data_IF_951104436390
#
_entry.id   IF_951104436390
#
_cell.length_a   1.000
_cell.length_b   1.000
_cell.length_c   1.000
_cell.angle_alpha   90.00
_cell.angle_beta   90.00
_cell.angle_gamma   90.00
#
_symmetry.space_group_name_H-M   'P 1'
#
loop_
_entity.id
_entity.type
_entity.pdbx_description
1 polymer ?
#
# COMPACT_ATOMS: atom_id res chain seq x y z
N UNK A 1 -19.90 -6.12 12.17
CA UNK A 1 -19.17 -7.06 11.09
C UNK A 1 -18.61 -6.32 10.14
N UNK A 2 -17.12 -5.88 10.30
CA UNK A 2 -15.88 -5.13 9.71
C UNK A 2 -15.52 -5.56 8.30
N UNK A 3 -15.71 -4.93 7.41
CA UNK A 3 -15.66 -4.79 5.66
C UNK A 3 -14.13 -3.84 5.23
N UNK A 4 -13.57 -4.31 6.37
CA UNK A 4 -12.32 -3.44 6.31
C UNK A 4 -11.12 -4.44 6.60
N UNK A 5 -11.37 -5.28 7.10
CA UNK A 5 -10.14 -6.36 7.31
C UNK A 5 -9.41 -6.94 5.68
N UNK A 6 -9.62 -5.99 4.71
CA UNK A 6 -8.93 -6.63 3.06
C UNK A 6 -8.15 -5.64 3.08
N UNK A 7 -8.59 -4.68 3.50
CA UNK A 7 -7.76 -3.24 3.16
C UNK A 7 -6.73 -3.42 4.42
N UNK A 8 -6.62 -3.79 5.62
CA UNK A 8 -5.78 -4.06 6.67
C UNK A 8 -4.74 -4.87 6.01
N UNK A 9 -4.80 -6.08 5.68
CA UNK A 9 -3.98 -7.06 5.04
C UNK A 9 -3.42 -6.37 3.54
N UNK A 10 -4.04 -5.70 2.83
CA UNK A 10 -3.55 -5.19 1.91
C UNK A 10 -2.59 -4.08 1.78
N UNK A 11 -2.39 -3.22 3.11
CA UNK A 11 -1.49 -2.32 3.85
C UNK A 11 -0.31 -3.23 4.29
N UNK A 12 -0.24 -4.95 4.76
CA UNK A 12 0.67 -5.09 5.40
C UNK A 12 1.49 -5.45 4.24
N UNK A 13 0.82 -6.55 3.52
CA UNK A 13 1.78 -6.75 2.01
C UNK A 13 2.50 -5.42 1.60
N UNK A 14 1.69 -4.49 1.45
CA UNK A 14 2.56 -3.24 0.74
C UNK A 14 4.08 -3.05 1.60
N UNK A 15 3.88 -2.59 2.83
CA UNK A 15 4.85 -2.20 3.85
C UNK A 15 6.06 -3.20 3.96
N UNK A 16 5.75 -5.06 4.00
CA UNK A 16 6.21 -5.80 3.88
C UNK A 16 7.05 -5.63 2.69
N UNK A 17 6.48 -5.49 1.22
CA UNK A 17 7.22 -6.05 -0.07
C UNK A 17 8.21 -4.27 0.00
N UNK A 18 7.62 -3.29 0.68
CA UNK A 18 8.23 -2.39 0.70
C UNK A 18 9.66 -2.39 1.31
N UNK A 19 9.39 -2.63 2.34
CA UNK A 19 11.02 -3.46 3.11
C UNK A 19 11.52 -4.22 2.58
N UNK A 20 11.61 -5.36 1.59
CA UNK A 20 11.81 -6.12 1.37
C UNK A 20 12.63 -6.02 -0.10
N UNK A 21 11.82 -4.81 -0.83
CA UNK A 21 12.31 -3.76 -2.01
C UNK A 21 13.70 -2.51 -1.37
N UNK A 22 13.31 -2.71 -0.18
CA UNK A 22 14.50 -1.23 0.45
C UNK A 22 13.68 -0.07 0.04
N UNK A 23 12.51 0.21 -0.11
CA UNK A 23 11.89 1.54 -0.74
C UNK A 23 11.59 2.40 0.31
N UNK A 24 11.73 3.59 0.18
CA UNK A 24 11.18 4.85 1.23
C UNK A 24 9.93 5.03 0.92
N UNK A 25 9.17 5.59 2.03
CA UNK A 25 7.63 6.05 2.05
C UNK A 25 7.68 6.97 0.70
N UNK A 26 8.30 7.59 0.18
CA UNK A 26 8.05 8.66 -0.62
C UNK A 26 8.63 7.90 -2.37
N UNK A 27 8.97 7.25 -2.02
CA UNK A 27 9.60 6.27 -3.30
C UNK A 27 8.18 5.76 -3.77
N UNK A 28 7.43 4.95 -2.69
CA UNK A 28 6.08 4.19 -2.90
C UNK A 28 5.48 5.34 -3.15
N UNK A 29 5.29 6.54 -2.70
CA UNK A 29 3.79 7.08 -2.69
C UNK A 29 3.98 8.36 -4.35
N UNK A 30 5.54 7.76 -4.86
CA UNK A 30 5.91 8.65 -6.08
C UNK A 30 5.34 7.52 -7.19
N UNK A 31 5.41 6.24 -6.99
CA UNK A 31 5.08 4.85 -7.85
C UNK A 31 3.32 5.13 -7.69
N UNK A 32 2.58 5.09 -6.50
CA UNK A 32 1.60 5.23 -6.37
C UNK A 32 0.51 6.34 -7.14
N UNK A 33 1.25 7.27 -6.98
CA UNK A 33 0.71 8.53 -7.69
C UNK A 33 0.28 8.99 -6.36
N UNK A 34 0.26 9.23 -5.17
CA UNK A 34 -0.28 9.90 -3.84
C UNK A 34 0.89 10.70 -3.23
N UNK A 35 0.55 12.00 -2.43
CA UNK A 35 1.24 12.57 -1.39
C UNK A 35 1.99 11.26 -0.41
N UNK A 36 3.02 11.32 -0.06
CA UNK A 36 3.57 10.61 1.00
C UNK A 36 2.84 10.85 2.15
N UNK A 37 2.35 12.70 2.78
CA UNK A 37 1.18 13.08 3.80
C UNK A 37 0.00 11.76 3.26
N UNK A 38 -0.48 11.13 2.29
CA UNK A 38 -2.02 10.24 1.87
C UNK A 38 -0.99 8.67 2.66
N UNK A 39 0.03 8.82 2.27
CA UNK A 39 0.88 7.07 2.10
C UNK A 39 0.83 7.09 3.81
N UNK A 40 1.42 8.18 4.40
CA UNK A 40 1.59 8.00 6.24
C UNK A 40 0.29 7.64 6.88
N UNK A 41 -0.61 8.03 6.39
CA UNK A 41 -2.35 8.37 7.03
C UNK A 41 -3.06 6.83 6.90
N UNK A 42 -2.34 5.98 5.75
CA UNK A 42 -2.67 4.29 5.85
C UNK A 42 -2.08 4.01 6.34
N UNK A 43 -0.48 4.47 6.72
CA UNK A 43 0.60 3.33 7.39
C UNK A 43 0.19 3.49 8.83
N UNK A 44 0.01 4.22 9.21
CA UNK A 44 -0.60 4.94 10.69
C UNK A 44 -2.04 4.54 11.16
N UNK A 45 -2.65 4.05 10.51
CA UNK A 45 -4.68 3.38 10.51
C UNK A 45 -4.90 4.46 10.38
N UNK A 46 -5.09 5.96 10.55
CA UNK A 46 -5.36 7.33 10.32
C UNK A 46 -6.74 7.52 9.50
N UNK A 47 -6.19 6.91 8.28
CA UNK A 47 -7.34 6.28 6.92
C UNK A 47 -7.40 5.82 6.38
N UNK A 48 -8.28 4.92 5.83
CA UNK A 48 -7.97 3.37 5.13
C UNK A 48 -8.27 3.97 3.83
N UNK A 49 -7.05 3.30 2.90
CA UNK A 49 -7.55 3.59 1.42
C UNK A 49 -8.65 2.67 0.62
N UNK A 50 -9.56 3.86 0.46
CA UNK A 50 -10.61 3.59 0.09
C UNK A 50 -10.54 3.96 -2.17
N UNK A 51 -11.82 3.20 -2.48
CA UNK A 51 -11.71 3.44 -4.15
C UNK A 51 -10.46 3.40 -5.10
N UNK A 52 -10.29 4.72 -5.13
CA UNK A 52 -8.85 4.54 -6.26
C UNK A 52 -7.20 4.19 -5.96
N UNK A 53 -7.47 4.89 -4.27
CA UNK A 53 -6.74 4.46 -3.42
C UNK A 53 -6.05 2.83 -2.93
N UNK A 54 -6.96 2.39 -2.77
CA UNK A 54 -7.16 0.74 -2.42
C UNK A 54 -7.10 0.23 -4.17
N UNK A 55 -7.24 0.75 -5.30
CA UNK A 55 -7.21 -0.35 -6.34
C UNK A 55 -5.46 -0.09 -6.39
N UNK A 56 -4.43 1.48 -6.32
CA UNK A 56 -3.49 1.39 -6.42
C UNK A 56 -2.55 1.20 -5.52
N UNK A 57 -3.10 0.77 -4.49
CA UNK A 57 -2.49 -0.38 -3.38
C UNK A 57 -2.09 -1.67 -4.19
N UNK A 58 -3.70 -2.50 -4.60
CA UNK A 58 -3.34 -3.70 -4.90
C UNK A 58 -2.76 -4.05 -6.23
N UNK A 59 -2.70 -3.16 -7.26
CA UNK A 59 -2.32 -3.06 -8.24
C UNK A 59 -0.37 -3.30 -8.13
N UNK A 60 -0.58 -2.22 -7.74
CA UNK A 60 1.32 -2.12 -6.84
C UNK A 60 1.51 -3.32 -6.24
N UNK A 61 1.33 -4.01 -5.37
CA UNK A 61 1.24 -5.58 -4.67
C UNK A 61 1.35 -6.08 -5.57
N UNK A 62 0.36 -6.63 -6.73
CA UNK A 62 0.43 -7.28 -7.56
C UNK A 62 1.77 -7.31 -8.77
N UNK A 63 1.98 -6.23 -9.06
CA UNK A 63 3.29 -6.51 -9.83
C UNK A 63 4.72 -6.24 -9.12
N UNK A 64 4.68 -5.92 -7.99
CA UNK A 64 5.80 -5.84 -7.29
C UNK A 64 5.55 -7.70 -6.15
N UNK A 65 5.04 -8.45 -6.39
CA UNK A 65 4.85 -9.71 -6.21
C UNK A 65 5.42 -10.96 -7.19
N UNK A 66 5.49 -10.37 -8.23
CA UNK A 66 5.77 -11.04 -9.90
C UNK A 66 7.19 -11.63 -9.98
N UNK A 67 8.13 -11.87 -8.21
CA UNK A 67 9.20 -11.88 -8.37
C UNK A 67 9.45 -12.97 -7.34
N UNK A 68 8.70 -13.95 -7.64
CA UNK A 68 8.81 -15.42 -6.81
C UNK A 68 7.89 -16.44 -7.28
N UNK A 69 7.34 -16.80 -8.56
CA UNK A 69 7.00 -18.28 -8.49
C UNK A 69 8.05 -18.93 -9.75
#
# INVERSE_FOLDING_TARGET
MERKEPTRRLLRDVMALRRIRGMSQTALAAELGVSVRTLQEWEQSRRLPSGVGHALLRQWVETNHSDGD
#
